data_IF_806796238561
#
_entry.id   IF_806796238561
#
_cell.length_a   1.000
_cell.length_b   1.000
_cell.length_c   1.000
_cell.angle_alpha   90.00
_cell.angle_beta   90.00
_cell.angle_gamma   90.00
#
_symmetry.space_group_name_H-M   'P 1'
#
loop_
_entity.id
_entity.type
_entity.pdbx_description
1 polymer ?
#
# COMPACT_ATOMS: atom_id res chain seq x y z
N UNK A 1 -5.52 2.33 -2.23
CA UNK A 1 -5.07 3.58 -1.99
C UNK A 1 -3.58 3.33 -0.89
N UNK A 2 -2.74 4.44 -0.48
CA UNK A 2 -1.92 3.82 0.33
C UNK A 2 -1.33 5.12 1.41
N UNK A 3 -1.07 3.98 2.68
CA UNK A 3 -0.73 5.12 3.80
C UNK A 3 1.05 4.80 4.23
N UNK A 4 1.99 5.57 4.04
CA UNK A 4 3.22 6.17 4.06
C UNK A 4 3.94 5.81 5.32
N UNK A 5 4.55 5.76 5.76
CA UNK A 5 5.41 5.75 6.81
C UNK A 5 5.31 7.12 7.07
N UNK A 6 6.48 8.17 5.89
CA UNK A 6 6.86 9.12 6.11
C UNK A 6 6.01 10.34 5.67
N UNK A 7 4.50 9.88 5.75
CA UNK A 7 3.28 10.82 5.98
C UNK A 7 2.11 10.80 6.79
N UNK A 8 2.31 11.79 7.58
CA UNK A 8 1.36 11.70 8.59
C UNK A 8 -0.16 10.90 8.47
N UNK A 9 0.05 9.96 8.50
CA UNK A 9 -0.91 8.59 8.54
C UNK A 9 -2.30 9.43 7.19
N UNK A 10 -1.97 9.52 6.36
CA UNK A 10 -2.56 10.36 5.45
C UNK A 10 -2.49 9.23 3.71
N UNK A 11 -3.97 8.86 4.10
CA UNK A 11 -4.44 8.15 2.51
C UNK A 11 -4.20 8.66 1.04
N UNK A 12 -2.96 8.09 0.94
CA UNK A 12 -3.07 8.59 -0.61
C UNK A 12 -3.54 7.86 -1.35
N UNK A 13 -4.10 8.45 -2.75
CA UNK A 13 -4.78 7.88 -3.93
C UNK A 13 -3.79 7.55 -5.01
N UNK A 14 -3.21 6.70 -5.59
CA UNK A 14 -2.73 6.68 -6.67
C UNK A 14 -2.98 4.39 -6.99
N UNK A 15 -1.84 4.28 -7.56
CA UNK A 15 -1.56 2.62 -8.23
C UNK A 15 -0.16 2.68 -7.56
N UNK A 16 0.21 1.02 -7.18
CA UNK A 16 0.73 0.60 -7.22
C UNK A 16 1.92 0.07 -8.70
N UNK A 17 2.87 0.11 -8.66
CA UNK A 17 3.57 0.20 -10.05
C UNK A 17 5.07 -0.45 -9.42
N UNK A 18 5.17 -2.01 -9.93
CA UNK A 18 5.79 -2.45 -9.43
C UNK A 18 6.78 -2.97 -10.45
N UNK A 19 8.24 -2.28 -10.34
CA UNK A 19 9.56 -2.54 -11.36
C UNK A 19 10.14 -4.03 -11.17
N UNK A 20 11.17 -4.20 -11.56
CA UNK A 20 12.45 -5.23 -11.45
C UNK A 20 12.59 -5.19 -10.28
N UNK A 21 13.16 -4.26 -9.83
CA UNK A 21 13.66 -4.13 -8.44
C UNK A 21 13.09 -3.07 -7.97
N UNK A 22 11.89 -2.11 -8.22
CA UNK A 22 11.89 -1.21 -7.26
C UNK A 22 9.96 -1.31 -7.13
N UNK A 23 9.20 -1.06 -6.02
CA UNK A 23 7.92 -0.64 -5.84
C UNK A 23 7.56 0.78 -5.60
N UNK A 24 7.03 1.15 -6.82
CA UNK A 24 6.73 2.79 -6.27
C UNK A 24 5.30 3.18 -6.31
N UNK A 25 4.94 4.06 -5.00
CA UNK A 25 3.41 4.58 -5.61
C UNK A 25 3.34 5.70 -6.78
N UNK A 26 2.27 5.50 -7.51
CA UNK A 26 2.46 6.68 -8.57
C UNK A 26 0.92 7.55 -8.02
N UNK A 27 0.54 8.22 -7.91
CA UNK A 27 -0.08 9.24 -7.07
C UNK A 27 -1.20 9.84 -8.36
N UNK A 28 -2.45 9.31 -7.69
CA UNK A 28 -3.68 8.97 -8.83
C UNK A 28 -3.66 10.91 -9.78
N UNK A 29 -3.24 12.09 -8.90
CA UNK A 29 -2.91 13.26 -9.60
C UNK A 29 -1.80 12.93 -10.70
N UNK A 30 -1.99 14.51 -11.53
CA UNK A 30 -1.13 14.23 -12.50
C UNK A 30 -0.11 16.03 -11.63
N UNK A 31 0.03 16.02 -10.89
CA UNK A 31 0.62 16.73 -9.56
C UNK A 31 1.48 16.03 -9.00
N UNK A 32 1.52 14.72 -8.43
CA UNK A 32 1.70 14.05 -7.67
C UNK A 32 3.33 13.30 -7.92
N UNK A 33 4.63 13.59 -7.45
CA UNK A 33 5.22 12.71 -7.12
C UNK A 33 5.50 11.30 -7.10
N UNK A 34 5.94 10.56 -7.88
CA UNK A 34 5.96 9.32 -7.30
C UNK A 34 6.87 8.87 -5.72
N UNK A 35 6.41 8.03 -5.16
CA UNK A 35 6.63 7.95 -3.98
C UNK A 35 7.80 6.41 -3.76
N UNK A 36 8.64 5.91 -3.80
CA UNK A 36 9.34 5.02 -3.78
C UNK A 36 8.88 4.04 -2.37
N UNK A 37 8.25 2.92 -2.41
CA UNK A 37 7.72 2.16 -1.30
C UNK A 37 9.46 1.24 -0.50
N UNK A 38 9.18 2.06 0.60
CA UNK A 38 10.16 1.62 1.60
C UNK A 38 11.15 0.12 1.13
N UNK A 39 12.15 -0.16 1.52
CA UNK A 39 12.34 -1.58 0.78
C UNK A 39 12.06 -2.56 2.20
N UNK A 40 12.28 -3.80 1.66
CA UNK A 40 11.90 -4.69 2.43
C UNK A 40 10.61 -4.92 2.78
N UNK A 41 9.54 -4.39 2.02
CA UNK A 41 8.33 -4.52 2.45
C UNK A 41 7.77 -5.74 2.11
N UNK A 42 7.27 -6.19 3.67
CA UNK A 42 6.61 -7.71 3.94
C UNK A 42 5.64 -7.41 4.37
N UNK A 43 4.33 -8.13 3.50
CA UNK A 43 3.38 -8.37 4.25
C UNK A 43 3.56 -9.38 5.69
N UNK A 44 2.21 -8.65 6.72
CA UNK A 44 2.60 -9.47 8.00
C UNK A 44 1.00 -9.38 8.70
N UNK A 45 0.03 -8.59 7.44
CA UNK A 45 -1.66 -9.08 7.88
C UNK A 45 -2.30 -8.18 6.91
N UNK A 46 -3.56 -8.91 7.27
CA UNK A 46 -5.05 -8.68 6.20
C UNK A 46 -5.97 -8.15 7.12
N UNK A 47 -6.61 -7.14 6.55
CA UNK A 47 -7.93 -6.72 7.31
C UNK A 47 -8.96 -5.70 6.58
N UNK A 48 -10.27 -5.94 7.24
CA UNK A 48 -11.17 -4.61 6.56
C UNK A 48 -10.51 -3.67 7.32
N UNK A 49 -10.98 -2.30 6.39
CA UNK A 49 -11.32 -1.12 7.04
C UNK A 49 -11.69 -0.45 8.22
N UNK A 50 -11.21 -0.12 9.14
CA UNK A 50 -11.56 0.63 10.14
C UNK A 50 -13.02 1.48 9.97
N UNK A 51 -14.18 1.61 10.54
CA UNK A 51 -14.92 2.63 10.81
C UNK A 51 -14.33 3.85 10.08
N UNK A 52 -13.41 4.68 10.71
CA UNK A 52 -12.73 5.67 10.75
C UNK A 52 -11.94 5.83 9.49
N UNK A 53 -11.73 4.87 8.97
CA UNK A 53 -10.70 4.12 7.28
C UNK A 53 -11.96 4.98 6.18
N UNK A 54 -12.78 4.03 6.84
CA UNK A 54 -14.13 3.80 5.47
C UNK A 54 -14.65 5.31 5.59
N UNK A 55 -14.95 5.97 6.32
CA UNK A 55 -15.02 7.33 6.90
C UNK A 55 -13.98 8.01 5.74
N UNK A 56 -12.64 8.27 6.22
CA UNK A 56 -11.93 8.86 5.75
C UNK A 56 -11.32 8.70 4.05
N UNK A 57 -12.20 8.16 3.71
CA UNK A 57 -12.49 8.06 1.98
C UNK A 57 -11.41 6.49 1.74
N UNK A 58 -11.73 5.77 2.38
CA UNK A 58 -11.16 4.78 1.86
C UNK A 58 -12.07 3.51 1.68
N UNK A 59 -12.04 3.20 0.41
CA UNK A 59 -13.77 1.99 -0.08
C UNK A 59 -13.61 1.33 1.27
N UNK A 60 -14.96 1.16 1.78
CA UNK A 60 -14.88 -0.03 2.75
C UNK A 60 -15.26 -1.09 2.60
N UNK A 61 -15.57 -1.48 0.83
CA UNK A 61 -15.81 -2.88 0.44
C UNK A 61 -13.76 -3.25 0.12
N UNK A 62 -12.95 -2.43 0.78
CA UNK A 62 -11.44 -2.57 0.53
C UNK A 62 -11.14 -4.03 1.59
N UNK A 63 -9.52 -4.55 1.03
CA UNK A 63 -8.88 -4.81 2.10
C UNK A 63 -7.98 -3.63 2.67
N UNK A 64 -7.35 -3.97 4.28
CA UNK A 64 -6.26 -3.16 4.17
C UNK A 64 -5.04 -4.47 3.73
N UNK A 65 -3.71 -4.49 3.43
CA UNK A 65 -2.54 -5.10 3.75
C UNK A 65 -2.01 -4.71 4.29
N UNK A 66 -1.53 -4.97 5.30
CA UNK A 66 -0.17 -4.04 6.41
C UNK A 66 0.70 -4.74 6.39
N UNK A 67 2.06 -4.08 5.75
CA UNK A 67 3.23 -4.33 5.75
C UNK A 67 4.11 -3.70 6.73
N UNK A 68 5.21 -4.56 6.83
CA UNK A 68 6.66 -3.88 7.52
C UNK A 68 7.39 -3.66 6.82
N UNK A 69 8.71 -2.37 6.82
CA UNK A 69 9.39 -2.39 6.10
C UNK A 69 10.35 -1.66 7.35
N UNK A 70 11.81 -1.23 6.99
CA UNK A 70 12.82 -0.67 7.38
C UNK A 70 12.18 0.69 8.20
N UNK A 71 11.39 1.25 7.67
CA UNK A 71 11.09 2.32 7.95
C UNK A 71 9.68 2.52 8.74
N UNK A 72 9.45 1.36 8.89
CA UNK A 72 8.02 1.23 9.41
C UNK A 72 6.49 0.57 8.91
N UNK A 73 5.37 0.84 9.37
CA UNK A 73 4.48 0.18 8.84
C UNK A 73 4.01 1.05 7.81
N UNK A 74 3.36 0.16 6.76
CA UNK A 74 3.02 0.43 5.46
C UNK A 74 1.49 0.24 5.36
N UNK A 75 0.23 0.50 5.00
CA UNK A 75 -0.42 0.35 5.02
C UNK A 75 -1.30 0.34 3.35
N UNK A 76 -1.62 -0.86 2.99
CA UNK A 76 -2.17 -0.67 1.60
C UNK A 76 -3.41 -1.26 1.38
N UNK A 77 -4.86 -0.10 1.00
CA UNK A 77 -6.19 -0.23 0.78
C UNK A 77 -5.84 -0.93 -0.72
N UNK A 78 -6.53 -2.04 -1.13
CA UNK A 78 -6.43 -2.66 -2.40
C UNK A 78 -8.11 -3.11 -2.33
N UNK A 79 -8.70 -3.70 -3.90
CA UNK A 79 -10.14 -4.41 -3.94
C UNK A 79 -9.93 -5.49 -3.73
N UNK A 80 -10.67 -6.10 -3.18
CA UNK A 80 -10.62 -7.59 -2.85
C UNK A 80 -10.26 -8.45 -3.88
N UNK A 81 -10.88 -8.39 -5.21
CA UNK A 81 -10.34 -9.10 -6.39
C UNK A 81 -8.83 -8.50 -6.68
N UNK A 82 -8.12 -7.62 -5.94
CA UNK A 82 -6.85 -7.61 -6.86
C UNK A 82 -6.02 -7.75 -5.51
N UNK A 83 -6.09 -8.48 -4.05
CA UNK A 83 -5.87 -8.89 -2.90
C UNK A 83 -4.60 -9.80 -3.23
N UNK A 84 -4.77 -10.90 -3.72
CA UNK A 84 -3.74 -11.91 -4.04
C UNK A 84 -2.45 -11.61 -5.01
N UNK A 85 -3.02 -10.85 -6.14
CA UNK A 85 -1.87 -9.92 -7.21
C UNK A 85 -0.98 -9.43 -6.09
N UNK A 86 -1.31 -8.55 -4.76
CA UNK A 86 -0.74 -7.50 -4.29
C UNK A 86 0.45 -8.36 -3.46
N UNK A 87 -0.61 -9.18 -3.01
CA UNK A 87 0.15 -10.26 -1.61
C UNK A 87 1.46 -10.91 -2.10
N UNK A 88 0.77 -11.20 -3.61
CA UNK A 88 2.10 -12.19 -4.17
C UNK A 88 3.39 -11.17 -5.12
N UNK A 89 2.62 -9.75 -4.97
CA UNK A 89 4.13 -8.86 -5.28
C UNK A 89 4.74 -8.99 -4.24
N UNK A 90 4.32 -8.37 -3.17
CA UNK A 90 4.90 -8.31 -1.99
C UNK A 90 6.19 -9.18 -1.41
N UNK A 91 5.41 -11.02 -1.42
CA UNK A 91 6.31 -12.21 -1.58
C UNK A 91 7.61 -12.38 -2.28
N UNK A 92 7.06 -11.40 -3.41
CA UNK A 92 8.54 -11.39 -5.02
C UNK A 92 9.06 -10.50 -4.00
N UNK A 93 9.08 -9.22 -3.49
CA UNK A 93 10.01 -8.33 -3.06
C UNK A 93 10.91 -8.86 -1.97
N UNK A 94 9.96 -9.34 -0.85
CA UNK A 94 10.74 -9.67 0.17
C UNK A 94 11.57 -10.88 0.23
N UNK A 95 11.38 -11.76 -1.22
CA UNK A 95 12.64 -12.64 -1.21
C UNK A 95 13.75 -12.09 -2.10
N UNK A 96 14.27 -10.79 -2.24
CA UNK A 96 15.46 -10.11 -2.63
C UNK A 96 15.77 -9.54 -1.82
#
# INVERSE_FOLDING_TARGET
MLRHPALEGRWLRGKMLIGPSTMVWEPGTRAGAALSLPEGLRQVSLRSPSLREAMMKVNGGSRIVECTSSAGAVLIAVMPNEVELVCTALSRDAAK
#
